data_IF_699994921328
#
_entry.id   IF_699994921328
#
_cell.length_a   1.000
_cell.length_b   1.000
_cell.length_c   1.000
_cell.angle_alpha   90.00
_cell.angle_beta   90.00
_cell.angle_gamma   90.00
#
_symmetry.space_group_name_H-M   'P 1'
#
loop_
_entity.id
_entity.type
_entity.pdbx_description
1 polymer ?
#
# COMPACT_ATOMS: atom_id res chain seq x y z
N UNK A 1 -22.37 8.53 -65.88
CA UNK A 1 -21.66 7.99 -64.61
C UNK A 1 -20.78 8.75 -64.00
N UNK A 2 -19.94 9.89 -64.62
CA UNK A 2 -18.87 10.41 -64.94
C UNK A 2 -19.24 11.76 -64.03
N UNK A 3 -20.79 12.07 -64.39
CA UNK A 3 -20.72 13.41 -64.09
C UNK A 3 -21.37 13.62 -62.66
N UNK A 4 -21.53 12.47 -61.81
CA UNK A 4 -21.70 11.81 -60.28
C UNK A 4 -20.57 11.15 -59.93
N UNK A 5 -19.70 10.86 -60.36
CA UNK A 5 -18.33 10.33 -59.85
C UNK A 5 -17.58 12.44 -59.77
N UNK A 6 -17.70 13.04 -60.51
CA UNK A 6 -17.01 14.50 -60.42
C UNK A 6 -18.04 15.22 -59.69
N UNK A 7 -19.17 15.21 -59.27
CA UNK A 7 -19.97 15.50 -58.05
C UNK A 7 -19.44 15.53 -56.82
N UNK A 8 -19.23 13.87 -56.70
CA UNK A 8 -18.77 13.33 -55.45
C UNK A 8 -17.32 14.18 -55.54
N UNK A 9 -16.63 14.00 -56.19
CA UNK A 9 -15.20 14.38 -56.30
C UNK A 9 -15.02 15.60 -55.37
N UNK A 10 -15.90 16.66 -56.13
CA UNK A 10 -15.49 17.98 -55.41
C UNK A 10 -16.57 17.93 -53.64
N UNK A 11 -17.33 17.34 -53.54
CA UNK A 11 -17.69 17.52 -52.13
C UNK A 11 -16.93 16.67 -51.52
N UNK A 12 -16.09 15.69 -51.73
CA UNK A 12 -14.88 15.45 -51.35
C UNK A 12 -14.02 16.24 -50.85
N UNK A 13 -13.34 16.41 -51.56
CA UNK A 13 -12.78 17.86 -51.66
C UNK A 13 -13.08 18.43 -50.72
N UNK A 14 -14.28 19.21 -50.29
CA UNK A 14 -14.43 20.39 -49.51
C UNK A 14 -14.80 19.74 -47.98
N UNK A 15 -14.44 18.21 -48.14
CA UNK A 15 -15.01 17.84 -46.41
C UNK A 15 -14.48 18.09 -45.52
N UNK A 16 -15.01 18.76 -44.21
CA UNK A 16 -14.65 19.65 -43.13
C UNK A 16 -15.19 18.44 -42.14
N UNK A 17 -14.55 18.39 -41.07
CA UNK A 17 -15.35 17.62 -39.79
C UNK A 17 -14.47 18.13 -38.47
N UNK A 18 -15.42 18.36 -37.55
CA UNK A 18 -15.24 19.02 -36.50
C UNK A 18 -14.27 18.12 -35.07
N UNK A 19 -14.57 16.70 -35.24
CA UNK A 19 -14.44 15.53 -34.21
C UNK A 19 -13.61 14.41 -34.75
N UNK A 20 -13.13 13.22 -34.35
CA UNK A 20 -12.64 12.50 -34.52
C UNK A 20 -13.96 11.54 -35.19
N UNK A 21 -14.77 12.06 -34.26
CA UNK A 21 -15.92 11.00 -34.40
C UNK A 21 -16.78 11.66 -36.12
N UNK A 22 -16.86 12.43 -36.57
CA UNK A 22 -17.20 13.06 -37.60
C UNK A 22 -16.21 12.83 -38.71
N UNK A 23 -14.93 12.25 -38.26
CA UNK A 23 -14.10 12.00 -39.67
C UNK A 23 -14.57 10.42 -39.69
N UNK A 24 -14.73 9.42 -38.81
CA UNK A 24 -14.93 8.06 -38.96
C UNK A 24 -16.48 8.28 -39.64
N UNK A 25 -17.72 8.77 -39.36
CA UNK A 25 -18.74 8.90 -40.01
C UNK A 25 -18.64 9.14 -41.21
N UNK A 26 -17.83 10.39 -41.80
CA UNK A 26 -17.20 10.29 -42.75
C UNK A 26 -16.93 9.00 -43.83
N UNK A 27 -16.14 8.63 -43.02
CA UNK A 27 -15.09 6.95 -43.68
C UNK A 27 -16.66 5.85 -43.86
N UNK A 28 -17.30 6.05 -43.12
CA UNK A 28 -18.43 5.15 -42.97
C UNK A 28 -19.25 5.17 -44.01
N UNK A 29 -19.39 6.80 -44.33
CA UNK A 29 -20.50 6.88 -45.48
C UNK A 29 -20.05 6.93 -47.00
N UNK A 30 -18.51 6.65 -46.71
CA UNK A 30 -18.01 7.08 -48.03
C UNK A 30 -17.35 5.70 -48.73
N UNK A 31 -16.39 5.14 -47.63
CA UNK A 31 -15.40 4.01 -48.07
C UNK A 31 -15.85 2.67 -47.49
N UNK A 32 -17.05 2.58 -46.94
CA UNK A 32 -17.79 1.19 -46.24
C UNK A 32 -17.90 0.20 -47.80
N UNK A 33 -18.33 -0.78 -47.23
CA UNK A 33 -19.31 -1.97 -48.16
C UNK A 33 -20.30 -1.46 -48.69
N UNK A 34 -21.36 -0.68 -47.84
CA UNK A 34 -22.69 0.10 -48.09
C UNK A 34 -22.67 1.30 -48.66
N UNK A 35 -21.32 1.79 -48.81
CA UNK A 35 -20.21 3.17 -48.71
C UNK A 35 -21.34 3.79 -50.50
N UNK A 36 -20.95 5.15 -50.35
CA UNK A 36 -21.47 5.63 -51.93
C UNK A 36 -20.56 5.18 -53.08
N UNK A 37 -19.06 5.40 -52.57
CA UNK A 37 -17.92 4.58 -53.83
C UNK A 37 -17.96 3.50 -53.78
N UNK A 38 -18.43 2.32 -52.67
CA UNK A 38 -18.91 0.66 -52.84
C UNK A 38 -20.15 0.31 -54.11
N UNK A 39 -20.88 1.06 -53.65
CA UNK A 39 -22.24 1.55 -54.58
C UNK A 39 -21.78 1.90 -56.16
N UNK A 40 -21.14 2.84 -56.44
CA UNK A 40 -20.90 3.06 -57.70
C UNK A 40 -19.80 2.01 -58.40
N UNK A 41 -19.15 1.34 -57.25
CA UNK A 41 -18.37 0.28 -57.61
C UNK A 41 -19.22 -1.00 -58.47
N UNK A 42 -20.34 -0.95 -57.95
CA UNK A 42 -20.92 -2.26 -58.33
C UNK A 42 -21.81 -1.87 -59.87
N UNK A 43 -22.40 -0.17 -59.70
CA UNK A 43 -23.02 0.24 -60.69
C UNK A 43 -22.21 0.12 -62.02
N UNK A 44 -20.90 0.23 -61.62
CA UNK A 44 -19.61 0.15 -62.77
C UNK A 44 -19.65 -1.37 -64.07
N UNK A 45 -20.48 -2.31 -63.03
CA UNK A 45 -20.08 -3.52 -63.73
C UNK A 45 -21.16 -3.88 -65.11
N UNK A 46 -22.00 -2.77 -64.61
CA UNK A 46 -23.20 -2.06 -65.74
C UNK A 46 -23.11 -1.45 -66.98
N UNK A 47 -21.86 -0.86 -67.50
CA UNK A 47 -21.47 0.17 -68.09
C UNK A 47 -20.82 -0.39 -68.98
N UNK A 48 -20.94 0.14 -70.15
CA UNK A 48 -20.87 0.05 -71.75
C UNK A 48 -19.58 -0.58 -71.84
N UNK A 49 -18.53 -1.36 -72.36
CA UNK A 49 -17.41 -2.27 -72.56
C UNK A 49 -16.27 -0.54 -73.08
N UNK A 50 -16.77 0.16 -73.49
CA UNK A 50 -16.13 1.15 -74.42
C UNK A 50 -16.15 2.30 -73.35
N UNK A 51 -16.19 2.48 -72.92
CA UNK A 51 -16.66 3.72 -71.21
C UNK A 51 -16.06 3.00 -70.34
N UNK A 52 -15.97 1.84 -70.45
CA UNK A 52 -15.54 1.52 -68.85
C UNK A 52 -13.98 1.76 -68.51
N UNK A 53 -12.60 2.04 -69.30
CA UNK A 53 -11.72 2.46 -68.56
C UNK A 53 -11.58 3.65 -68.77
N UNK A 54 -12.56 4.57 -68.77
CA UNK A 54 -12.71 5.93 -68.64
C UNK A 54 -13.46 6.24 -67.22
N UNK A 55 -14.25 5.70 -67.04
CA UNK A 55 -15.32 5.66 -65.94
C UNK A 55 -14.51 5.03 -64.80
N UNK A 56 -13.28 3.63 -65.28
CA UNK A 56 -12.76 3.42 -64.85
C UNK A 56 -11.51 4.08 -63.88
N UNK A 57 -11.31 5.22 -64.71
CA UNK A 57 -10.01 5.87 -64.02
C UNK A 57 -10.23 6.85 -63.35
N UNK A 58 -11.75 7.34 -63.59
CA UNK A 58 -12.38 8.32 -62.84
C UNK A 58 -12.95 7.87 -61.57
N UNK A 59 -13.68 6.34 -61.23
CA UNK A 59 -13.71 6.10 -60.03
C UNK A 59 -12.46 5.95 -58.96
N UNK A 60 -11.34 4.95 -59.40
CA UNK A 60 -9.97 4.88 -58.80
C UNK A 60 -9.51 6.58 -58.40
N UNK A 61 -9.59 7.46 -59.13
CA UNK A 61 -9.54 8.86 -58.61
C UNK A 61 -10.11 9.38 -57.35
N UNK A 62 -11.43 9.19 -57.66
CA UNK A 62 -12.28 9.47 -56.25
C UNK A 62 -12.33 8.16 -55.20
N UNK A 63 -11.57 7.14 -55.27
CA UNK A 63 -11.33 6.51 -53.83
C UNK A 63 -10.12 6.86 -53.32
N UNK A 64 -9.30 6.99 -54.14
CA UNK A 64 -7.83 7.69 -53.71
C UNK A 64 -7.89 8.81 -53.15
N UNK A 65 -8.57 10.03 -53.67
CA UNK A 65 -8.76 11.69 -53.14
C UNK A 65 -9.39 11.35 -51.77
N UNK A 66 -10.65 10.63 -51.85
CA UNK A 66 -11.61 10.30 -50.77
C UNK A 66 -11.05 9.85 -49.46
N UNK A 67 -10.09 8.36 -49.56
CA UNK A 67 -8.86 8.24 -48.78
C UNK A 67 -8.14 9.08 -48.18
N UNK A 68 -7.27 9.46 -48.96
CA UNK A 68 -6.51 11.20 -48.88
C UNK A 68 -6.94 11.92 -48.09
N UNK A 69 -7.83 12.47 -48.37
CA UNK A 69 -8.57 13.96 -47.46
C UNK A 69 -9.25 13.21 -45.84
N UNK A 70 -9.70 11.72 -46.13
CA UNK A 70 -10.02 11.18 -44.01
C UNK A 70 -8.41 11.27 -43.85
N UNK A 71 -7.41 10.62 -44.29
CA UNK A 71 -6.59 10.28 -43.65
C UNK A 71 -6.13 12.04 -43.04
N UNK A 72 -5.97 13.17 -44.09
CA UNK A 72 -5.47 14.12 -43.57
C UNK A 72 -6.34 14.87 -42.58
N UNK A 73 -7.76 14.34 -42.11
CA UNK A 73 -8.89 14.90 -41.42
C UNK A 73 -8.52 14.08 -40.16
N UNK A 74 -8.24 13.05 -40.32
CA UNK A 74 -7.75 12.07 -39.19
C UNK A 74 -6.26 12.60 -38.79
N UNK A 75 -5.14 12.28 -39.27
CA UNK A 75 -4.14 12.73 -38.89
C UNK A 75 -4.10 14.72 -38.37
N UNK A 76 -5.13 15.38 -38.69
CA UNK A 76 -5.44 16.88 -37.81
C UNK A 76 -5.89 16.71 -36.41
N UNK A 77 -6.73 15.53 -36.25
CA UNK A 77 -6.91 14.99 -35.09
C UNK A 77 -6.23 14.07 -33.88
N UNK A 78 -4.96 13.80 -35.11
CA UNK A 78 -3.97 12.65 -33.89
C UNK A 78 -2.84 13.36 -33.54
N UNK A 79 -2.57 14.94 -34.27
CA UNK A 79 -1.32 15.44 -33.78
C UNK A 79 -1.95 16.66 -32.84
N UNK A 80 -3.67 16.70 -32.06
CA UNK A 80 -3.65 17.13 -30.80
C UNK A 80 -2.82 15.98 -29.88
N UNK A 81 -1.81 16.50 -29.77
CA UNK A 81 -0.95 15.64 -28.14
C UNK A 81 -1.57 16.81 -27.15
N UNK A 82 -2.65 16.75 -26.51
CA UNK A 82 -2.71 17.02 -25.29
C UNK A 82 -1.33 17.09 -24.64
N UNK A 83 -0.52 18.56 -24.77
CA UNK A 83 0.60 18.51 -24.04
C UNK A 83 0.23 19.12 -22.72
N UNK A 84 0.04 18.69 -22.03
CA UNK A 84 -0.20 18.82 -20.27
C UNK A 84 1.47 19.55 -19.79
N UNK A 85 0.98 20.93 -21.02
CA UNK A 85 1.88 21.95 -20.36
C UNK A 85 2.14 22.49 -19.48
N UNK A 86 1.14 22.13 -18.71
CA UNK A 86 1.07 22.77 -16.97
C UNK A 86 1.90 22.04 -16.09
N UNK A 87 2.39 20.76 -16.62
CA UNK A 87 3.74 20.44 -15.48
C UNK A 87 4.93 20.18 -16.12
N UNK A 88 5.52 20.93 -15.51
CA UNK A 88 6.66 20.73 -15.94
C UNK A 88 7.90 19.74 -15.33
N UNK A 89 7.85 18.82 -16.00
CA UNK A 89 8.59 17.21 -15.22
C UNK A 89 9.82 16.95 -15.07
N UNK A 90 10.62 18.36 -15.54
CA UNK A 90 11.71 18.84 -15.22
C UNK A 90 12.24 19.77 -13.97
N UNK A 91 11.34 20.29 -13.07
CA UNK A 91 11.17 20.79 -11.96
C UNK A 91 11.50 19.90 -11.09
N UNK A 92 12.65 20.16 -10.06
CA UNK A 92 13.11 19.52 -9.41
C UNK A 92 12.16 19.52 -8.20
N UNK A 93 11.77 18.10 -7.76
CA UNK A 93 10.53 18.07 -6.60
C UNK A 93 11.01 19.34 -5.21
N UNK A 94 9.80 19.76 -4.74
CA UNK A 94 10.46 20.18 -3.66
C UNK A 94 11.42 19.45 -2.35
N UNK A 95 12.31 19.46 -1.58
CA UNK A 95 12.64 18.62 -1.11
C UNK A 95 11.26 18.75 0.11
N UNK A 96 10.62 17.49 0.46
CA UNK A 96 9.86 17.71 1.43
C UNK A 96 10.97 17.26 2.43
N UNK A 97 11.13 17.81 3.66
CA UNK A 97 11.95 17.34 4.37
C UNK A 97 11.53 16.69 5.42
N UNK A 98 11.65 15.07 5.03
CA UNK A 98 11.28 13.79 6.00
C UNK A 98 11.33 13.94 7.78
N UNK A 99 10.72 14.15 8.52
CA UNK A 99 10.95 14.16 9.66
C UNK A 99 11.46 13.10 10.83
N UNK A 100 11.99 12.86 11.53
CA UNK A 100 13.06 11.84 12.40
C UNK A 100 11.86 11.26 12.89
N UNK A 101 12.30 9.92 13.07
CA UNK A 101 11.60 9.19 14.52
C UNK A 101 12.18 9.29 15.59
N UNK A 102 11.54 9.55 16.93
CA UNK A 102 12.30 9.29 17.75
C UNK A 102 12.85 7.99 18.19
N UNK A 103 13.91 7.93 18.77
CA UNK A 103 15.04 6.74 19.20
C UNK A 103 14.35 5.68 19.81
N UNK A 104 13.21 5.85 20.92
CA UNK A 104 12.96 4.81 21.52
C UNK A 104 11.96 3.83 20.34
N UNK A 105 11.17 5.14 19.15
CA UNK A 105 10.90 4.12 17.83
C UNK A 105 11.08 3.62 17.15
N UNK A 106 12.46 3.77 17.26
CA UNK A 106 13.48 2.95 16.17
C UNK A 106 13.43 1.60 17.18
N UNK A 107 14.04 1.90 18.30
CA UNK A 107 14.69 0.35 19.12
C UNK A 107 13.47 -0.38 19.06
N UNK A 108 12.37 -0.02 19.51
CA UNK A 108 10.76 -0.50 19.75
C UNK A 108 10.65 -1.56 18.39
N UNK A 109 10.81 -0.85 17.21
CA UNK A 109 10.81 -1.52 16.25
C UNK A 109 11.80 -2.52 15.94
N UNK A 110 12.81 -1.90 15.97
CA UNK A 110 13.75 -3.25 15.85
C UNK A 110 13.91 -4.42 16.57
N UNK A 111 13.60 -4.32 17.68
CA UNK A 111 13.08 -5.00 18.99
C UNK A 111 11.90 -6.41 18.42
N UNK A 112 11.08 -5.31 17.61
CA UNK A 112 9.54 -6.01 17.15
C UNK A 112 9.98 -7.27 16.14
N UNK A 113 10.99 -6.34 15.33
CA UNK A 113 11.25 -6.84 13.75
C UNK A 113 12.49 -8.46 14.20
N UNK A 114 12.95 -8.52 15.05
CA UNK A 114 13.92 -9.78 15.37
C UNK A 114 13.02 -10.69 16.38
N UNK A 115 11.87 -10.41 16.99
CA UNK A 115 11.12 -11.12 17.38
C UNK A 115 9.95 -12.11 16.45
N UNK A 116 9.63 -11.02 15.40
CA UNK A 116 8.96 -11.51 14.51
C UNK A 116 9.91 -12.44 13.53
N UNK A 117 11.11 -12.24 13.40
CA UNK A 117 11.52 -13.52 12.45
C UNK A 117 11.74 -15.06 13.24
N UNK A 118 11.78 -14.83 14.57
CA UNK A 118 11.27 -15.89 15.88
C UNK A 118 10.08 -16.30 15.46
N UNK A 119 8.71 -15.52 14.84
CA UNK A 119 7.72 -16.26 15.07
C UNK A 119 6.85 -15.58 16.63
N UNK A 120 7.26 -14.66 17.04
CA UNK A 120 6.57 -13.97 17.79
C UNK A 120 5.53 -12.94 17.26
N UNK A 121 4.48 -12.96 17.34
CA UNK A 121 3.37 -11.93 17.43
C UNK A 121 3.17 -10.56 18.08
N UNK A 122 3.51 -9.61 18.21
CA UNK A 122 2.69 -8.23 18.95
C UNK A 122 1.53 -8.47 19.50
N UNK A 123 1.38 -8.41 20.56
CA UNK A 123 0.06 -8.21 21.99
C UNK A 123 0.41 -6.53 22.59
N UNK A 124 -1.14 -6.18 22.40
CA UNK A 124 -0.72 -4.74 23.25
C UNK A 124 -1.68 -5.01 24.35
N UNK A 125 -1.62 -4.45 25.42
CA UNK A 125 -3.08 -4.15 25.92
C UNK A 125 -2.75 -2.64 26.66
N UNK A 126 -3.90 -2.39 27.36
CA UNK A 126 -4.29 -0.96 28.31
C UNK A 126 -2.80 -0.78 29.50
N UNK A 127 -2.54 0.65 29.42
CA UNK A 127 -1.45 1.00 30.20
C UNK A 127 -2.47 1.25 32.18
N UNK A 128 -4.11 1.53 31.95
CA UNK A 128 -4.42 1.84 33.14
C UNK A 128 -5.35 0.30 33.16
N UNK A 129 -4.68 -0.33 34.27
CA UNK A 129 -5.32 -1.38 34.35
C UNK A 129 -5.61 -2.08 36.21
N UNK A 130 -6.17 -2.81 36.12
CA UNK A 130 -7.07 -3.62 37.49
C UNK A 130 -5.67 -4.42 38.43
N UNK A 131 -5.87 -4.33 39.65
CA UNK A 131 -4.84 -5.49 40.40
C UNK A 131 -5.05 -6.65 40.19
N UNK A 132 -6.03 -7.20 39.42
CA UNK A 132 -5.90 -8.49 38.88
C UNK A 132 -4.84 -8.78 37.99
N UNK A 133 -5.31 -8.07 36.94
CA UNK A 133 -3.98 -8.50 35.85
C UNK A 133 -2.49 -7.66 36.04
N UNK A 134 -2.62 -6.61 37.09
CA UNK A 134 -0.55 -6.55 37.18
C UNK A 134 -0.44 -7.13 38.48
N UNK A 135 -1.32 -7.73 39.53
CA UNK A 135 -0.25 -8.12 40.22
C UNK A 135 -0.99 -9.72 40.49
N UNK A 136 -2.74 -9.98 40.89
CA UNK A 136 -2.86 -11.03 41.30
C UNK A 136 -2.97 -12.37 40.40
N UNK A 137 -3.12 -12.24 39.10
CA UNK A 137 -3.24 -13.20 38.15
C UNK A 137 -1.47 -13.70 38.05
N UNK A 138 -1.02 -12.65 38.58
CA UNK A 138 0.82 -13.00 38.20
C UNK A 138 1.60 -13.60 39.87
N UNK A 139 0.14 -13.95 40.59
CA UNK A 139 1.01 -14.70 41.53
C UNK A 139 1.79 -13.37 42.79
N UNK A 140 1.22 -12.62 42.70
CA UNK A 140 1.94 -11.22 44.08
C UNK A 140 1.36 -11.57 45.14
N UNK A 141 1.92 -11.53 46.10
CA UNK A 141 1.32 -11.92 46.98
C UNK A 141 0.41 -10.31 47.59
N UNK A 142 -0.58 -10.30 48.66
CA UNK A 142 -1.75 -9.19 48.78
C UNK A 142 -0.12 -8.13 49.94
N UNK A 143 0.69 -8.54 50.34
CA UNK A 143 1.41 -7.92 51.39
C UNK A 143 2.92 -7.71 50.52
N UNK A 144 2.83 -8.09 48.89
CA UNK A 144 3.95 -7.95 48.29
C UNK A 144 4.26 -6.33 47.97
N UNK A 145 6.29 -5.93 48.36
CA UNK A 145 5.77 -4.26 48.71
C UNK A 145 6.05 -3.69 47.15
N UNK A 146 5.85 -4.46 45.42
CA UNK A 146 5.50 -3.89 44.64
C UNK A 146 3.73 -3.20 44.78
N UNK A 147 2.85 -3.84 45.29
CA UNK A 147 2.16 -3.20 45.83
C UNK A 147 2.00 -2.35 46.82
N UNK A 148 2.86 -1.55 47.16
CA UNK A 148 3.02 -0.04 48.03
C UNK A 148 2.88 1.07 47.14
N UNK A 149 1.52 1.83 47.73
CA UNK A 149 1.77 3.34 46.71
C UNK A 149 3.07 4.18 46.83
N UNK A 150 4.07 3.66 47.33
CA UNK A 150 5.39 4.39 46.86
C UNK A 150 5.80 4.07 45.51
N UNK A 151 5.60 2.75 45.59
CA UNK A 151 6.22 2.12 44.05
C UNK A 151 5.13 2.11 42.39
N UNK A 152 3.76 2.16 43.40
CA UNK A 152 2.66 2.33 41.99
C UNK A 152 1.84 3.46 42.00
N UNK A 153 1.71 3.57 40.75
CA UNK A 153 0.41 4.77 40.48
C UNK A 153 -0.57 4.42 40.46
N UNK A 154 -1.46 4.80 41.88
CA UNK A 154 -2.99 3.93 41.86
C UNK A 154 -3.60 5.57 41.40
N UNK A 155 -4.80 4.97 40.18
CA UNK A 155 -5.70 6.16 39.52
C UNK A 155 -6.81 5.74 40.46
N UNK A 156 -7.55 4.48 41.22
CA UNK A 156 -8.32 4.39 42.23
C UNK A 156 -8.18 3.54 43.09
N UNK A 157 -9.01 3.69 44.55
CA UNK A 157 -8.69 2.43 45.39
C UNK A 157 -10.74 2.31 45.17
N UNK A 158 -10.53 0.76 45.85
CA UNK A 158 -11.58 -0.36 45.63
C UNK A 158 -13.44 0.33 44.84
N UNK A 159 -12.79 -0.62 43.29
CA UNK A 159 -11.65 -1.23 43.32
C UNK A 159 -10.44 -0.56 43.23
N UNK A 160 -9.20 -1.26 42.90
CA UNK A 160 -7.70 -0.77 42.75
C UNK A 160 -8.07 -0.90 41.20
N UNK A 161 -7.56 0.47 40.08
CA UNK A 161 -7.33 0.73 39.36
C UNK A 161 -5.33 1.47 39.14
N UNK A 162 -4.85 1.60 38.68
CA UNK A 162 -3.56 2.16 38.78
C UNK A 162 -3.06 1.95 37.06
N UNK A 163 -1.89 2.75 37.32
CA UNK A 163 -0.85 2.08 35.88
C UNK A 163 -0.15 1.25 35.88
N UNK A 164 -0.15 0.08 35.52
CA UNK A 164 1.01 -0.72 34.56
C UNK A 164 2.28 -0.66 34.76
N UNK A 165 2.81 -1.58 36.08
CA UNK A 165 4.38 -1.69 36.56
C UNK A 165 5.11 -2.32 35.33
N UNK A 166 4.73 -3.36 34.70
CA UNK A 166 5.29 -3.90 33.92
C UNK A 166 4.06 -4.70 32.43
N UNK A 167 4.96 -4.86 31.44
CA UNK A 167 3.82 -5.18 30.24
C UNK A 167 2.60 -6.96 30.36
N UNK A 168 3.52 -7.45 31.73
CA UNK A 168 3.34 -9.11 32.32
C UNK A 168 1.70 -9.11 31.99
N UNK A 169 0.87 -8.13 32.34
CA UNK A 169 -0.55 -7.48 32.81
C UNK A 169 -1.04 -8.29 30.64
N UNK A 170 -0.68 -7.91 30.13
CA UNK A 170 -0.98 -8.13 28.78
C UNK A 170 -0.92 -9.54 28.59
N UNK A 171 0.49 -10.09 28.83
CA UNK A 171 0.55 -11.89 29.22
C UNK A 171 -1.13 -12.47 29.67
N UNK A 172 -1.27 -11.95 30.48
CA UNK A 172 -2.97 -12.86 30.95
C UNK A 172 -3.63 -12.45 30.68
N UNK A 173 -3.67 -11.20 30.08
CA UNK A 173 -4.96 -11.04 28.61
C UNK A 173 -4.91 -12.09 27.79
N UNK A 174 -4.10 -12.28 27.22
CA UNK A 174 -3.58 -12.74 25.97
C UNK A 174 -3.91 -14.59 26.87
N UNK A 175 -3.21 -15.05 27.84
CA UNK A 175 -3.66 -16.10 28.44
C UNK A 175 -5.21 -16.34 28.85
N UNK A 176 -6.11 -15.73 29.04
CA UNK A 176 -7.35 -15.94 29.60
C UNK A 176 -8.31 -15.86 28.07
N UNK A 177 -7.99 -15.25 26.61
CA UNK A 177 -8.55 -15.52 25.71
C UNK A 177 -8.00 -16.66 24.68
N UNK A 178 -6.98 -16.90 24.76
CA UNK A 178 -6.07 -17.80 24.12
C UNK A 178 -5.44 -19.37 24.33
N UNK A 179 -6.41 -20.19 23.57
CA UNK A 179 -5.27 -21.56 23.96
C UNK A 179 -3.97 -21.56 23.48
N UNK A 180 -2.94 -22.24 24.19
CA UNK A 180 -1.89 -22.60 23.64
C UNK A 180 -2.35 -23.14 22.45
N UNK A 181 -0.87 -22.92 21.46
CA UNK A 181 0.28 -22.36 21.51
C UNK A 181 0.26 -20.83 21.39
N UNK A 182 0.93 -19.98 22.32
CA UNK A 182 1.05 -18.36 22.92
C UNK A 182 2.31 -18.38 22.11
N UNK A 183 2.39 -17.59 21.28
CA UNK A 183 4.03 -16.96 20.99
C UNK A 183 3.98 -15.69 20.80
N UNK A 184 4.15 -14.47 21.91
CA UNK A 184 4.17 -13.05 21.53
C UNK A 184 4.89 -12.82 22.15
N UNK A 185 5.00 -10.90 22.10
CA UNK A 185 6.01 -10.15 22.30
C UNK A 185 5.17 -9.26 22.99
N UNK A 186 5.21 -8.40 24.09
CA UNK A 186 4.53 -7.43 24.82
C UNK A 186 5.46 -6.08 24.87
N UNK A 187 5.40 -5.45 23.80
CA UNK A 187 6.15 -3.82 24.17
C UNK A 187 5.11 -2.71 24.14
N UNK A 188 5.43 -2.30 25.21
CA UNK A 188 4.36 -1.33 26.39
C UNK A 188 5.37 -0.29 26.98
N UNK A 189 4.47 0.76 27.43
CA UNK A 189 5.26 1.81 28.67
C UNK A 189 4.79 1.44 29.96
N UNK A 190 5.33 1.25 30.58
CA UNK A 190 5.24 0.92 31.85
C UNK A 190 5.59 2.29 33.05
N UNK A 191 5.27 2.01 34.07
CA UNK A 191 5.41 3.22 35.38
C UNK A 191 5.03 2.93 36.42
N UNK A 192 6.26 3.64 37.42
CA UNK A 192 6.34 3.53 38.81
C UNK A 192 6.89 4.85 39.61
N UNK A 193 6.31 4.33 40.72
CA UNK A 193 6.37 5.53 41.58
C UNK A 193 7.75 6.22 41.97
N UNK A 194 8.79 6.20 41.30
CA UNK A 194 10.10 6.28 41.65
C UNK A 194 10.46 7.78 41.66
N UNK A 195 11.97 8.08 42.28
CA UNK A 195 12.08 9.64 42.63
C UNK A 195 12.86 9.82 41.16
N UNK A 196 12.69 10.60 40.14
CA UNK A 196 13.26 11.32 38.73
C UNK A 196 14.83 11.61 39.07
N UNK A 197 15.65 11.11 38.86
CA UNK A 197 16.74 11.00 38.48
C UNK A 197 17.58 10.82 37.14
N UNK A 198 18.61 11.74 36.66
CA UNK A 198 19.48 11.01 35.31
C UNK A 198 19.76 9.63 35.46
N UNK A 199 19.12 9.05 35.80
CA UNK A 199 18.93 7.27 35.55
C UNK A 199 18.20 6.47 35.82
N UNK A 200 17.07 7.25 36.20
CA UNK A 200 15.39 6.63 36.48
C UNK A 200 14.50 7.78 36.09
N UNK A 201 13.60 7.06 35.29
CA UNK A 201 11.98 8.08 35.21
C UNK A 201 10.91 7.09 35.16
N UNK A 202 9.96 7.90 36.51
CA UNK A 202 8.70 7.12 36.70
C UNK A 202 7.86 6.50 35.69
N UNK A 203 8.24 6.69 34.06
CA UNK A 203 8.03 5.63 33.48
C UNK A 203 8.96 5.54 32.61
N UNK A 204 8.89 4.07 31.89
CA UNK A 204 9.92 3.48 31.04
C UNK A 204 9.43 2.54 29.74
N UNK A 205 10.16 2.05 28.74
CA UNK A 205 9.51 1.13 28.15
C UNK A 205 10.19 -0.29 28.02
N UNK A 206 9.24 -1.08 27.98
CA UNK A 206 9.90 -2.70 28.72
C UNK A 206 8.76 -3.35 27.41
N UNK A 207 9.91 -4.28 26.77
CA UNK A 207 9.17 -5.45 26.61
C UNK A 207 9.51 -6.76 26.98
N UNK A 208 8.45 -7.53 26.97
CA UNK A 208 8.51 -8.65 27.42
C UNK A 208 8.56 -10.38 26.10
N UNK A 209 8.50 -11.32 26.40
CA UNK A 209 8.44 -12.37 25.55
C UNK A 209 7.77 -13.35 26.58
N UNK A 210 6.35 -13.99 25.60
CA UNK A 210 6.25 -15.38 26.31
C UNK A 210 5.90 -16.22 25.20
N UNK A 211 6.67 -17.39 25.75
CA UNK A 211 5.98 -18.77 24.60
C UNK A 211 5.51 -19.80 25.61
N UNK A 212 4.37 -20.16 25.18
CA UNK A 212 3.43 -21.82 25.96
C UNK A 212 3.19 -22.43 24.61
N UNK A 213 4.06 -23.65 24.61
CA UNK A 213 3.46 -24.75 23.31
C UNK A 213 4.31 -26.04 24.45
N UNK A 214 3.81 -26.80 23.51
CA UNK A 214 4.18 -28.76 23.73
C UNK A 214 5.90 -28.51 23.87
N UNK A 215 6.51 -29.31 24.65
CA UNK A 215 7.85 -29.70 24.44
C UNK A 215 9.09 -28.06 24.33
N UNK A 216 8.50 -27.10 24.82
CA UNK A 216 8.98 -25.61 25.05
C UNK A 216 10.02 -25.85 26.40
N UNK A 217 11.34 -25.57 26.09
CA UNK A 217 12.36 -25.73 27.21
C UNK A 217 13.36 -24.80 27.42
N UNK A 218 13.70 -24.78 28.39
CA UNK A 218 14.94 -23.84 29.05
C UNK A 218 15.78 -23.32 27.83
N UNK A 219 16.01 -24.70 27.65
CA UNK A 219 17.44 -24.57 25.69
C UNK A 219 16.28 -23.14 25.04
N UNK A 220 15.06 -23.57 24.66
CA UNK A 220 14.40 -22.23 23.88
C UNK A 220 14.73 -20.91 24.39
N UNK A 221 14.29 -21.07 25.64
CA UNK A 221 14.93 -19.97 26.49
C UNK A 221 15.96 -18.74 26.07
N UNK A 222 17.36 -19.98 26.20
CA UNK A 222 18.97 -19.53 25.87
C UNK A 222 18.87 -19.44 24.45
N UNK A 223 18.14 -20.23 23.46
CA UNK A 223 18.03 -19.77 22.35
C UNK A 223 17.70 -18.71 21.83
N UNK A 224 17.11 -18.45 22.04
CA UNK A 224 15.95 -16.60 21.96
C UNK A 224 16.08 -15.76 22.51
N UNK A 225 16.79 -15.47 23.68
CA UNK A 225 17.67 -14.61 24.19
C UNK A 225 19.35 -14.10 23.42
N UNK A 226 19.61 -15.28 23.26
CA UNK A 226 21.03 -15.30 22.47
C UNK A 226 20.89 -14.82 21.34
N UNK A 227 19.73 -15.77 20.17
CA UNK A 227 19.66 -14.71 18.64
C UNK A 227 19.30 -13.06 19.01
N UNK A 228 18.62 -12.70 19.47
CA UNK A 228 17.96 -11.52 20.06
C UNK A 228 19.01 -10.46 20.34
N UNK A 229 20.38 -10.93 21.54
CA UNK A 229 21.28 -10.05 21.72
C UNK A 229 22.32 -10.18 20.70
N UNK A 230 22.49 -11.44 19.74
CA UNK A 230 23.39 -11.32 18.90
C UNK A 230 22.74 -10.43 17.36
N UNK A 231 21.40 -9.98 17.09
CA UNK A 231 20.70 -9.23 15.86
C UNK A 231 21.04 -7.92 16.35
N UNK A 232 20.38 -7.73 18.12
CA UNK A 232 20.37 -6.67 18.06
C UNK A 232 21.64 -5.84 18.39
N UNK A 233 22.48 -6.51 18.80
CA UNK A 233 24.03 -5.84 19.40
C UNK A 233 25.04 -6.24 18.48
N UNK A 234 25.88 -7.17 17.92
CA UNK A 234 26.47 -7.99 17.20
C UNK A 234 26.52 -9.38 17.07
N UNK A 235 27.19 -9.86 16.33
CA UNK A 235 27.34 -11.43 16.11
C UNK A 235 28.29 -11.83 17.18
N UNK A 236 29.39 -11.05 17.37
CA UNK A 236 30.43 -11.81 18.37
C UNK A 236 29.69 -11.74 19.99
N UNK A 237 28.04 -11.51 19.85
CA UNK A 237 27.47 -10.87 21.83
C UNK A 237 27.49 -12.38 22.43
N UNK A 238 28.10 -11.98 23.65
CA UNK A 238 27.87 -13.38 24.37
C UNK A 238 27.10 -13.45 25.66
N UNK A 239 26.33 -14.09 25.73
CA UNK A 239 25.43 -13.95 26.89
C UNK A 239 25.73 -14.83 27.97
N UNK A 240 25.56 -14.39 29.09
CA UNK A 240 25.74 -15.13 30.32
C UNK A 240 24.65 -15.63 30.89
N UNK A 241 23.74 -16.30 31.83
CA UNK A 241 22.63 -16.44 32.39
C UNK A 241 23.18 -17.03 33.84
N UNK A 242 22.72 -16.46 34.81
CA UNK A 242 22.95 -16.93 36.18
C UNK A 242 21.35 -17.05 36.43
N UNK A 243 21.25 -18.04 37.47
CA UNK A 243 20.02 -18.26 38.56
C UNK A 243 20.21 -17.06 39.32
N UNK A 244 18.81 -16.60 39.74
CA UNK A 244 18.31 -15.21 40.58
C UNK A 244 17.20 -15.46 41.18
N UNK A 245 16.89 -14.89 42.35
CA UNK A 245 15.44 -14.59 42.93
C UNK A 245 15.19 -13.56 43.20
N UNK A 246 14.18 -13.41 43.10
CA UNK A 246 13.70 -11.89 43.07
C UNK A 246 12.35 -11.64 44.32
#
# INVERSE_FOLDING_TARGET
MINKINALLKEVENLKAANAEEVEALRIKYLSKKGEISLLMNDFRNVAADQKREVGQHLNKLKEATQNRINELKASFENVQTTNDDIDLTRTSYPIELGTRHPLSLVKKEICDIFGRLGFSIAEGPEIEDDWHVFSSLNFAEDHPARDMQDTFFIQHNPDVLLRTHTSSVQTRVMENQEPPIRIICPGRVYRNEAISYRAHCFFHQVEALYVDKNVSFADLKQALLFFAKEMFSADTKIRLRPSYF
#
